data_IF_783302722183
#
_entry.id   IF_783302722183
#
_cell.length_a   1.000
_cell.length_b   1.000
_cell.length_c   1.000
_cell.angle_alpha   90.00
_cell.angle_beta   90.00
_cell.angle_gamma   90.00
#
_symmetry.space_group_name_H-M   'P 1'
#
loop_
_entity.id
_entity.type
_entity.pdbx_description
1 polymer ?
#
# COMPACT_ATOMS: atom_id res chain seq x y z
N UNK A 1 -12.65 7.07 21.82
CA UNK A 1 -11.53 7.76 20.98
C UNK A 1 -10.75 6.43 20.22
N UNK A 2 -10.56 6.79 18.50
CA UNK A 2 -9.72 5.68 18.11
C UNK A 2 -8.08 5.44 18.96
N UNK A 3 -7.37 4.77 18.92
CA UNK A 3 -6.14 5.12 19.44
C UNK A 3 -5.29 5.49 18.32
N UNK A 4 -4.65 6.70 18.80
CA UNK A 4 -4.17 7.12 17.72
C UNK A 4 -2.78 6.03 17.10
N UNK A 5 -2.54 5.79 15.76
CA UNK A 5 -1.17 4.70 15.54
C UNK A 5 -0.36 5.71 15.06
N UNK A 6 1.21 5.37 15.85
CA UNK A 6 2.16 5.93 15.48
C UNK A 6 2.64 5.77 14.53
N UNK A 7 3.68 6.93 13.82
CA UNK A 7 3.80 6.89 12.24
C UNK A 7 5.03 5.61 11.72
N UNK A 8 5.35 4.90 12.89
CA UNK A 8 6.09 3.59 12.84
C UNK A 8 5.05 2.06 11.99
N UNK A 9 4.25 2.15 13.13
CA UNK A 9 3.43 0.88 13.36
C UNK A 9 2.31 1.48 11.66
N UNK A 10 2.37 2.54 10.96
CA UNK A 10 1.80 3.11 10.16
C UNK A 10 2.73 2.67 8.31
N UNK A 11 3.84 2.80 8.76
CA UNK A 11 4.72 1.90 7.62
C UNK A 11 4.86 0.74 7.72
N UNK A 12 4.56 0.05 8.95
CA UNK A 12 4.18 -1.35 9.22
C UNK A 12 3.03 -2.72 8.19
N UNK A 13 1.86 -1.27 8.61
CA UNK A 13 0.60 -1.84 8.01
C UNK A 13 0.89 -1.46 6.41
N UNK A 14 1.49 -0.44 6.10
CA UNK A 14 1.45 0.05 4.62
C UNK A 14 2.17 -0.91 3.94
N UNK A 15 2.94 -1.44 4.30
CA UNK A 15 4.02 -3.02 3.72
C UNK A 15 3.02 -3.85 3.77
N UNK A 16 2.56 -4.69 4.87
CA UNK A 16 1.43 -5.43 5.21
C UNK A 16 0.35 -5.25 3.55
N UNK A 17 -0.60 -4.14 3.49
CA UNK A 17 -1.52 -3.92 2.34
C UNK A 17 -0.51 -4.16 1.25
N UNK A 18 0.31 -3.61 0.72
CA UNK A 18 1.20 -3.86 -0.19
C UNK A 18 1.30 -5.30 -0.53
N UNK A 19 1.83 -5.90 0.28
CA UNK A 19 1.64 -7.91 0.64
C UNK A 19 0.44 -8.52 0.15
N UNK A 20 -0.71 -7.67 0.84
CA UNK A 20 -1.89 -8.35 0.81
C UNK A 20 -2.41 -7.96 -0.51
N UNK A 21 -2.32 -7.09 -1.56
CA UNK A 21 -2.23 -6.82 -2.96
C UNK A 21 -1.37 -7.54 -3.64
N UNK A 22 -0.35 -8.16 -3.51
CA UNK A 22 0.21 -9.38 -4.18
C UNK A 22 -0.39 -11.09 -3.84
N UNK A 23 -1.01 -11.27 -2.13
CA UNK A 23 -1.24 -12.46 -2.01
C UNK A 23 -2.52 -12.21 -2.77
N UNK A 24 -3.48 -11.18 -3.19
CA UNK A 24 -4.61 -11.26 -3.47
C UNK A 24 -5.08 -12.47 -4.97
N UNK A 25 -5.74 -13.02 -4.23
CA UNK A 25 -6.42 -14.19 -5.40
C UNK A 25 -6.71 -14.13 -6.79
N UNK A 26 -6.15 -14.57 -8.18
CA UNK A 26 -6.47 -14.01 -9.17
C UNK A 26 -8.00 -15.03 -9.18
N UNK A 27 -9.04 -14.17 -9.89
CA UNK A 27 -10.24 -14.88 -9.59
C UNK A 27 -9.76 -16.14 -10.94
N UNK A 28 -10.12 -17.25 -10.44
CA UNK A 28 -10.30 -18.61 -11.19
C UNK A 28 -11.21 -18.75 -12.87
N UNK A 29 -12.25 -17.99 -12.35
CA UNK A 29 -13.50 -17.87 -13.01
C UNK A 29 -13.86 -16.55 -14.10
N UNK A 30 -14.15 -16.19 -15.05
CA UNK A 30 -13.83 -14.78 -15.86
C UNK A 30 -13.10 -14.64 -16.57
N UNK A 31 -12.38 -13.15 -15.69
CA UNK A 31 -11.18 -12.11 -17.14
C UNK A 31 -10.05 -12.53 -16.14
N UNK A 32 -10.13 -13.13 -15.27
CA UNK A 32 -8.94 -13.59 -14.44
C UNK A 32 -8.46 -12.04 -13.69
N UNK A 33 -7.17 -12.16 -14.30
CA UNK A 33 -6.38 -10.97 -13.62
C UNK A 33 -6.76 -9.19 -14.30
N UNK A 34 -7.82 -9.79 -15.70
CA UNK A 34 -8.14 -8.65 -16.01
C UNK A 34 -9.85 -8.28 -15.63
N UNK A 35 -9.85 -8.79 -14.65
CA UNK A 35 -11.51 -8.56 -13.78
C UNK A 35 -11.86 -7.52 -13.59
N UNK A 36 -12.87 -6.50 -13.99
CA UNK A 36 -12.38 -5.22 -13.01
C UNK A 36 -12.53 -5.18 -11.24
N UNK A 37 -13.68 -5.98 -11.10
CA UNK A 37 -13.40 -6.17 -9.41
C UNK A 37 -11.62 -6.48 -8.37
N UNK A 38 -11.34 -7.62 -9.72
CA UNK A 38 -9.76 -7.68 -9.03
C UNK A 38 -9.13 -6.34 -9.08
N UNK A 39 -9.20 -5.74 -10.55
CA UNK A 39 -8.04 -4.66 -10.55
C UNK A 39 -8.54 -3.62 -9.74
N UNK A 40 -10.31 -3.59 -9.50
CA UNK A 40 -10.12 -2.49 -8.12
C UNK A 40 -9.54 -3.02 -7.21
N UNK A 41 -9.88 -4.02 -6.22
CA UNK A 41 -9.61 -4.52 -4.98
C UNK A 41 -7.76 -4.45 -5.01
N UNK A 42 -6.66 -4.78 -5.91
CA UNK A 42 -5.47 -4.44 -6.17
C UNK A 42 -5.50 -2.91 -6.13
N UNK A 43 -6.24 -2.30 -6.86
CA UNK A 43 -5.85 -0.61 -6.40
C UNK A 43 -6.54 -0.52 -5.23
N UNK A 44 -7.44 -0.24 -4.13
CA UNK A 44 -7.67 -0.30 -3.37
C UNK A 44 -7.04 -0.06 -2.62
N UNK A 45 -5.91 -1.32 -2.39
CA UNK A 45 -5.64 -1.88 -1.08
C UNK A 45 -4.18 -0.98 -0.93
N UNK A 46 -3.97 -0.87 -2.56
CA UNK A 46 -1.92 0.15 -2.76
C UNK A 46 -2.78 1.32 -2.34
N UNK A 47 -4.05 1.88 -2.58
CA UNK A 47 -4.29 3.35 -2.18
C UNK A 47 -4.17 3.53 -0.83
N UNK A 48 -4.97 2.36 0.06
CA UNK A 48 -4.81 1.97 1.79
C UNK A 48 -3.44 2.55 1.93
N UNK A 49 -3.04 1.51 1.30
CA UNK A 49 -1.19 1.79 1.63
C UNK A 49 -0.44 3.32 1.54
N UNK A 50 -0.97 3.75 0.81
CA UNK A 50 -0.67 5.14 0.39
C UNK A 50 -0.82 6.46 1.10
N UNK A 51 -2.56 6.00 1.66
CA UNK A 51 -3.03 6.57 2.60
C UNK A 51 -2.67 6.82 4.01
N UNK A 52 -2.07 5.41 4.74
CA UNK A 52 -1.16 5.73 5.70
C UNK A 52 0.30 6.20 5.80
N UNK A 53 0.68 6.30 4.61
CA UNK A 53 2.17 6.95 4.98
C UNK A 53 1.69 8.12 4.63
N UNK A 54 1.16 8.97 3.94
CA UNK A 54 1.35 10.19 2.72
C UNK A 54 1.48 11.73 3.79
N UNK A 55 1.08 11.17 5.09
CA UNK A 55 0.91 12.75 6.27
C UNK A 55 2.35 12.34 7.00
N UNK A 56 2.92 11.22 7.15
CA UNK A 56 4.38 10.96 7.63
C UNK A 56 5.15 12.15 7.85
N UNK A 57 5.40 12.49 6.35
CA UNK A 57 6.79 13.72 6.22
C UNK A 57 6.40 15.05 6.65
N UNK A 58 5.00 15.11 6.67
CA UNK A 58 4.38 16.59 7.33
C UNK A 58 3.95 16.44 8.84
N UNK A 59 4.48 15.57 9.33
CA UNK A 59 4.83 15.30 11.01
C UNK A 59 5.58 16.02 11.45
N UNK A 60 5.46 16.82 12.37
CA UNK A 60 6.55 17.44 13.16
C UNK A 60 7.75 16.19 13.81
N UNK A 61 9.15 16.20 13.80
CA UNK A 61 9.76 15.18 14.62
C UNK A 61 9.94 14.04 13.98
N UNK A 62 9.44 14.25 12.70
CA UNK A 62 9.62 12.51 11.99
C UNK A 62 10.98 12.76 11.08
N UNK A 63 12.01 11.61 11.60
CA UNK A 63 13.47 11.23 10.75
C UNK A 63 13.22 11.48 9.51
N UNK A 64 15.02 11.66 9.23
CA UNK A 64 15.27 11.34 8.08
C UNK A 64 14.84 10.09 7.58
N UNK A 65 15.37 9.42 8.02
CA UNK A 65 14.71 7.65 7.89
C UNK A 65 13.84 7.45 7.18
N UNK A 66 12.61 7.96 8.56
CA UNK A 66 11.19 7.35 7.80
C UNK A 66 10.54 8.58 6.84
N UNK A 67 11.47 9.42 6.68
CA UNK A 67 11.07 10.05 5.11
C UNK A 67 11.45 8.90 4.23
N UNK A 68 12.79 8.21 4.21
CA UNK A 68 12.71 7.38 3.05
C UNK A 68 12.49 6.28 3.32
N UNK A 69 11.92 5.71 4.02
CA UNK A 69 11.34 4.67 4.36
C UNK A 69 9.50 4.78 3.73
N UNK A 70 9.20 6.27 3.84
CA UNK A 70 7.77 6.57 2.77
C UNK A 70 8.05 6.27 1.65
N UNK A 71 9.37 7.01 1.12
CA UNK A 71 9.79 6.87 -0.39
C UNK A 71 9.71 5.40 -0.98
N UNK A 72 10.48 4.98 -0.34
CA UNK A 72 10.57 3.21 -0.69
C UNK A 72 8.84 2.90 -0.96
N UNK A 73 8.16 2.89 0.00
CA UNK A 73 7.04 2.54 0.81
C UNK A 73 6.23 2.84 -1.28
N UNK A 74 6.24 4.40 -1.34
CA UNK A 74 5.76 4.70 -2.76
C UNK A 74 6.52 3.90 -3.60
N UNK A 75 7.95 3.38 -4.08
CA UNK A 75 7.88 2.65 -5.45
C UNK A 75 7.76 1.35 -5.09
N UNK A 76 7.72 0.91 -3.72
CA UNK A 76 7.01 -0.52 -3.81
C UNK A 76 5.63 -0.59 -3.90
N UNK A 77 4.79 0.28 -3.87
CA UNK A 77 3.47 0.35 -4.59
C UNK A 77 3.50 0.36 -5.45
N UNK A 78 4.24 1.26 -6.57
CA UNK A 78 4.07 1.56 -7.96
C UNK A 78 4.54 0.09 -8.71
N UNK A 79 6.09 -0.34 -7.94
CA UNK A 79 6.15 -1.71 -8.45
C UNK A 79 5.41 -2.84 -8.63
N UNK A 80 4.49 -2.93 -7.45
CA UNK A 80 3.37 -4.12 -6.98
C UNK A 80 2.20 -3.92 -8.24
N UNK A 81 1.59 -2.65 -8.38
CA UNK A 81 1.14 -2.47 -9.24
C UNK A 81 1.12 -2.72 -10.22
N UNK A 82 2.37 -2.27 -10.88
CA UNK A 82 3.35 -2.97 -12.26
C UNK A 82 3.11 -4.60 -11.99
N UNK A 83 3.75 -5.51 -11.72
CA UNK A 83 3.96 -6.52 -11.46
C UNK A 83 2.34 -7.37 -10.84
N UNK A 84 1.11 -6.92 -10.67
CA UNK A 84 -0.14 -7.70 -10.36
C UNK A 84 -0.67 -7.27 -11.52
N UNK A 85 -0.81 -6.05 -12.18
CA UNK A 85 -1.61 -5.67 -13.50
C UNK A 85 -1.31 -5.37 -14.66
N UNK A 86 -0.16 -5.50 -15.02
CA UNK A 86 1.13 -5.87 -16.36
C UNK A 86 0.59 -7.08 -16.87
#
# INVERSE_FOLDING_TARGET
MAKLIPAAERIIRARKLIQQARELPVPDTGLGKHDFSYIANVKDLLRQAKDMVKFIPQTAGVSAEMKEDVKRIYEEIEQAGTEILS
#
